data_IF_628771084011
#
_entry.id   IF_628771084011
#
_cell.length_a   1.000
_cell.length_b   1.000
_cell.length_c   1.000
_cell.angle_alpha   90.00
_cell.angle_beta   90.00
_cell.angle_gamma   90.00
#
_symmetry.space_group_name_H-M   'P 1'
#
loop_
_entity.id
_entity.type
_entity.pdbx_description
1 polymer ?
#
# COMPACT_ATOMS: atom_id res chain seq x y z
N UNK A 1 0.95 -13.72 -9.74
CA UNK A 1 1.93 -14.64 -9.26
C UNK A 1 1.06 -16.01 -8.64
N UNK A 2 1.49 -16.95 -8.57
CA UNK A 2 0.94 -18.26 -7.81
C UNK A 2 1.43 -17.99 -6.08
N UNK A 3 2.09 -17.44 -5.68
CA UNK A 3 2.10 -17.49 -4.68
C UNK A 3 2.32 -15.62 -4.52
N UNK A 4 2.30 -14.79 -3.29
CA UNK A 4 1.90 -13.60 -2.84
C UNK A 4 1.52 -13.56 -1.64
N UNK A 5 2.00 -12.17 -0.78
CA UNK A 5 1.94 -11.96 0.42
C UNK A 5 0.94 -10.24 -0.16
N UNK A 6 0.14 -10.69 1.03
CA UNK A 6 -0.83 -9.26 1.79
C UNK A 6 -0.74 -8.75 2.68
N UNK A 7 -0.95 -7.19 2.95
CA UNK A 7 -0.91 -6.97 4.44
C UNK A 7 -2.39 -6.89 4.81
N UNK A 8 -3.12 -8.33 4.20
CA UNK A 8 -4.56 -8.31 4.77
C UNK A 8 -4.79 -8.37 6.09
N UNK A 9 -6.09 -7.94 6.63
CA UNK A 9 -6.92 -7.56 7.74
C UNK A 9 -8.04 -7.75 8.10
N UNK A 10 -8.73 -8.39 8.43
CA UNK A 10 -10.06 -8.74 9.33
C UNK A 10 -10.67 -7.74 10.30
N UNK A 11 -11.76 -6.86 10.21
CA UNK A 11 -11.96 -6.50 11.32
C UNK A 11 -13.52 -6.80 11.86
N UNK A 12 -13.57 -7.15 12.69
CA UNK A 12 -14.50 -7.68 13.13
C UNK A 12 -16.02 -6.27 13.98
N UNK A 13 -16.71 -5.69 13.45
CA UNK A 13 -17.69 -4.78 14.47
C UNK A 13 -18.90 -4.91 14.09
N UNK A 14 -19.11 -4.01 15.48
CA UNK A 14 -20.91 -3.88 15.56
C UNK A 14 -21.34 -3.24 14.65
N UNK A 15 -22.35 -3.23 14.36
CA UNK A 15 -23.92 -2.49 12.97
C UNK A 15 -23.51 -0.32 13.39
N UNK A 16 -23.66 -0.61 14.65
CA UNK A 16 -23.35 1.16 14.73
C UNK A 16 -21.82 1.62 14.60
N UNK A 17 -21.20 0.67 14.46
CA UNK A 17 -19.66 1.12 14.15
C UNK A 17 -19.53 0.76 12.66
N UNK A 18 -19.70 -0.04 11.61
CA UNK A 18 -19.52 0.04 10.65
C UNK A 18 -18.81 1.55 9.86
N UNK A 19 -19.59 2.10 9.61
CA UNK A 19 -19.31 3.58 8.91
C UNK A 19 -18.53 4.07 9.31
N UNK A 20 -17.94 3.52 10.45
CA UNK A 20 -16.85 4.80 11.37
C UNK A 20 -15.64 4.08 11.20
N UNK A 21 -15.48 2.57 10.81
CA UNK A 21 -14.62 1.47 10.65
C UNK A 21 -14.33 1.79 9.12
N UNK A 22 -15.46 2.14 8.04
CA UNK A 22 -14.99 2.47 6.98
C UNK A 22 -14.06 2.99 6.21
N UNK A 23 -14.66 4.41 6.80
CA UNK A 23 -14.05 5.99 7.04
C UNK A 23 -12.64 5.93 7.43
N UNK A 24 -12.25 5.55 8.62
CA UNK A 24 -11.09 4.86 9.29
C UNK A 24 -10.15 4.26 8.45
N UNK A 25 -10.77 3.29 7.75
CA UNK A 25 -9.76 2.36 6.82
C UNK A 25 -9.62 3.29 5.31
N UNK A 26 -10.91 3.85 4.66
CA UNK A 26 -10.66 4.76 3.59
C UNK A 26 -9.43 5.98 4.17
N UNK A 27 -9.28 6.57 4.51
CA UNK A 27 -8.19 7.67 5.18
C UNK A 27 -6.98 7.15 5.23
N UNK A 28 -7.22 5.60 5.74
CA UNK A 28 -5.47 5.08 5.92
C UNK A 28 -5.34 4.63 4.65
N UNK A 29 -5.76 3.64 3.54
CA UNK A 29 -5.76 3.48 2.49
C UNK A 29 -4.96 5.53 1.59
N UNK A 30 -6.03 6.23 1.52
CA UNK A 30 -5.44 7.66 0.86
C UNK A 30 -3.75 7.75 1.66
N UNK A 31 -3.81 7.66 2.93
CA UNK A 31 -2.65 7.96 3.64
C UNK A 31 -1.66 7.71 3.04
N UNK A 32 -1.87 6.33 3.03
CA UNK A 32 -0.56 5.12 2.60
C UNK A 32 -0.22 5.39 1.29
N UNK A 33 -0.99 6.02 0.41
CA UNK A 33 -1.08 6.45 -1.02
C UNK A 33 -0.10 7.72 -1.21
N UNK A 34 -0.87 8.58 -0.32
CA UNK A 34 0.19 9.97 -0.32
C UNK A 34 1.58 9.88 0.29
N UNK A 35 1.62 9.13 0.90
CA UNK A 35 2.78 8.67 1.66
C UNK A 35 3.98 8.02 0.24
N UNK A 36 3.38 7.00 -0.23
CA UNK A 36 4.24 6.49 -1.40
C UNK A 36 4.06 7.51 -2.92
N UNK A 37 3.54 8.34 -2.67
CA UNK A 37 4.07 9.45 -3.81
C UNK A 37 2.40 9.78 -4.67
N UNK A 38 1.22 8.65 -4.27
CA UNK A 38 0.50 9.10 -5.40
C UNK A 38 -0.73 9.80 -4.48
N UNK A 39 -1.10 10.90 -5.57
CA UNK A 39 -2.29 11.89 -5.22
C UNK A 39 -3.69 11.23 -4.75
N UNK A 40 -4.72 11.96 -4.56
CA UNK A 40 -5.98 11.59 -4.41
C UNK A 40 -6.61 11.33 -6.11
N UNK A 41 -6.34 12.09 -7.17
CA UNK A 41 -6.44 12.29 -8.12
C UNK A 41 -6.12 11.49 -8.99
N UNK A 42 -5.16 10.16 -8.86
CA UNK A 42 -4.31 9.08 -9.16
C UNK A 42 -5.23 7.80 -8.85
N UNK A 43 -5.91 8.23 -8.23
CA UNK A 43 -6.78 6.89 -7.22
C UNK A 43 -8.41 6.98 -7.40
N UNK A 44 -8.93 5.83 -8.63
CA UNK A 44 -10.09 5.29 -9.04
C UNK A 44 -10.98 4.46 -8.22
N UNK A 45 -11.64 5.08 -7.51
CA UNK A 45 -12.36 3.85 -6.77
C UNK A 45 -13.58 3.20 -7.11
N UNK A 46 -13.68 1.99 -7.09
CA UNK A 46 -14.97 0.88 -7.57
C UNK A 46 -15.60 0.42 -6.82
N UNK A 47 -16.71 0.93 -6.56
CA UNK A 47 -18.32 0.17 -5.75
C UNK A 47 -18.82 -0.85 -6.89
N UNK A 48 -18.03 -2.23 -6.14
CA UNK A 48 -18.87 -3.18 -6.84
C UNK A 48 -20.07 -4.03 -5.96
N UNK A 49 -20.88 -3.35 -6.35
CA UNK A 49 -22.64 -4.03 -6.24
C UNK A 49 -23.09 -4.81 -6.45
N UNK A 50 -23.95 -5.77 -6.02
CA UNK A 50 -24.43 -7.46 -6.25
C UNK A 50 -25.48 -6.88 -7.52
N UNK A 51 -25.79 -8.28 -8.02
CA UNK A 51 -26.49 -8.50 -9.82
C UNK A 51 -27.84 -8.29 -8.91
N UNK A 52 -29.15 -6.98 -8.90
CA UNK A 52 -30.09 -7.24 -8.84
C UNK A 52 -31.15 -8.19 -9.23
N UNK A 53 -31.04 -8.98 -10.38
CA UNK A 53 -31.83 -9.97 -10.75
C UNK A 53 -31.12 -11.58 -10.57
N UNK A 54 -30.23 -11.23 -10.04
CA UNK A 54 -29.25 -12.46 -9.24
C UNK A 54 -29.54 -12.72 -7.85
N UNK A 55 -30.55 -12.83 -7.25
CA UNK A 55 -30.13 -13.19 -5.75
C UNK A 55 -29.73 -14.26 -4.92
N UNK A 56 -29.72 -15.53 -5.66
CA UNK A 56 -29.33 -16.72 -5.80
C UNK A 56 -27.42 -17.00 -5.64
N UNK A 57 -27.03 -15.67 -6.24
CA UNK A 57 -25.53 -15.99 -6.00
C UNK A 57 -24.70 -15.19 -5.09
N UNK A 58 -25.25 -14.33 -3.80
CA UNK A 58 -25.13 -13.94 -3.01
C UNK A 58 -25.51 -14.00 -1.69
N UNK A 59 -24.51 -14.32 -0.57
CA UNK A 59 -24.63 -14.37 0.99
C UNK A 59 -25.70 -13.32 1.67
N UNK A 60 -25.87 -14.01 2.74
CA UNK A 60 -26.50 -13.10 3.88
C UNK A 60 -27.82 -12.40 3.36
N UNK A 61 -28.54 -12.23 4.60
CA UNK A 61 -30.05 -11.77 4.38
C UNK A 61 -30.26 -10.03 3.53
N UNK A 62 -31.17 -9.81 3.17
CA UNK A 62 -31.45 -8.76 2.14
C UNK A 62 -31.57 -7.16 2.70
N UNK A 63 -31.98 -7.86 4.20
CA UNK A 63 -31.99 -6.09 4.78
C UNK A 63 -30.26 -5.86 5.23
N UNK A 64 -29.18 -6.54 6.02
CA UNK A 64 -28.28 -6.61 5.90
C UNK A 64 -27.25 -6.23 4.81
N UNK A 65 -27.72 -6.70 3.54
CA UNK A 65 -27.58 -6.52 2.07
C UNK A 65 -27.59 -5.17 1.90
N UNK A 66 -28.49 -4.69 1.89
CA UNK A 66 -28.84 -3.13 1.40
C UNK A 66 -28.42 -2.23 2.64
N UNK A 67 -28.14 -2.56 3.66
CA UNK A 67 -27.67 -1.64 4.75
C UNK A 67 -26.49 -1.73 3.97
N UNK A 68 -25.43 -2.95 3.73
CA UNK A 68 -23.61 -2.48 3.58
C UNK A 68 -23.49 -1.84 2.18
N UNK A 69 -24.61 -1.98 0.73
CA UNK A 69 -24.60 -1.37 -0.02
C UNK A 69 -24.58 0.45 0.03
N UNK A 70 -25.42 0.77 0.38
CA UNK A 70 -25.98 2.14 1.38
C UNK A 70 -25.07 2.61 2.04
N UNK A 71 -24.00 1.32 3.03
CA UNK A 71 -23.26 2.58 3.78
C UNK A 71 -21.69 2.90 3.22
N UNK A 72 -21.42 1.73 2.27
CA UNK A 72 -20.48 2.15 1.02
C UNK A 72 -20.68 3.20 0.19
N UNK A 73 -21.70 3.12 -0.43
CA UNK A 73 -21.82 4.39 -1.20
C UNK A 73 -21.71 5.74 -0.40
N UNK A 74 -22.48 5.61 0.38
CA UNK A 74 -22.21 7.00 1.54
C UNK A 74 -21.03 7.42 1.89
N UNK A 75 -20.19 6.12 2.68
CA UNK A 75 -18.69 6.58 2.77
C UNK A 75 -18.18 7.24 1.52
N UNK A 76 -18.30 6.69 0.45
CA UNK A 76 -17.44 6.81 -0.47
C UNK A 76 -18.13 8.91 -0.66
N UNK A 77 -19.06 8.91 -0.98
CA UNK A 77 -19.72 10.18 -1.12
C UNK A 77 -19.16 11.18 -0.37
N UNK A 78 -19.53 10.84 0.94
CA UNK A 78 -19.15 11.78 2.63
C UNK A 78 -17.30 12.14 2.44
N UNK A 79 -16.85 11.18 1.75
CA UNK A 79 -15.54 10.90 2.07
C UNK A 79 -15.01 11.70 0.60
N UNK A 80 -15.68 12.10 -0.62
CA UNK A 80 -15.52 12.81 -2.20
C UNK A 80 -14.84 11.57 -2.68
N UNK A 81 -14.90 10.47 -2.40
CA UNK A 81 -13.62 9.78 -3.62
C UNK A 81 -14.36 9.90 -4.87
N UNK A 82 -13.94 9.81 -6.09
CA UNK A 82 -14.13 9.66 -7.45
C UNK A 82 -14.45 7.70 -7.55
N UNK A 83 -15.18 7.75 -7.84
CA UNK A 83 -16.09 6.53 -7.18
C UNK A 83 -16.97 6.13 -8.42
N UNK A 84 -17.00 4.91 -9.02
CA UNK A 84 -18.11 4.35 -10.07
C UNK A 84 -18.66 2.53 -9.52
N UNK A 85 -20.02 2.61 -9.55
CA UNK A 85 -20.66 1.85 -9.25
C UNK A 85 -20.57 0.67 -10.60
N UNK A 86 -20.49 -0.29 -10.26
CA UNK A 86 -20.17 -1.62 -10.91
C UNK A 86 -21.20 -2.81 -10.26
N UNK A 87 -22.47 -2.58 -10.80
CA UNK A 87 -23.40 -4.08 -10.67
C UNK A 87 -22.72 -5.48 -11.05
N UNK A 88 -23.05 -6.01 -10.17
CA UNK A 88 -22.93 -7.78 -10.58
C UNK A 88 -21.22 -8.24 -10.32
N UNK A 89 -20.54 -7.24 -10.26
CA UNK A 89 -19.25 -7.12 -9.77
C UNK A 89 -18.35 -7.89 -8.39
N UNK A 90 -20.05 -7.18 -7.55
CA UNK A 90 -19.57 -8.41 -5.90
C UNK A 90 -19.21 -9.79 -6.24
N UNK A 91 -18.23 -9.94 -5.06
CA UNK A 91 -18.26 -11.13 -4.71
C UNK A 91 -19.50 -11.53 -4.03
N UNK A 92 -19.71 -12.93 -4.17
CA UNK A 92 -20.47 -13.91 -3.61
C UNK A 92 -21.23 -13.44 -2.11
N UNK A 93 -19.93 -13.01 -1.48
CA UNK A 93 -20.44 -12.76 0.30
C UNK A 93 -20.79 -11.39 0.55
N UNK A 94 -20.16 -10.52 -0.03
CA UNK A 94 -20.87 -9.02 -0.06
C UNK A 94 -20.18 -8.07 -0.75
N UNK A 95 -20.35 -6.42 -1.18
CA UNK A 95 -20.21 -5.57 -1.66
C UNK A 95 -18.79 -5.04 -1.10
N UNK A 96 -17.96 -4.30 -2.05
CA UNK A 96 -16.63 -3.47 -1.48
C UNK A 96 -16.48 -2.53 -2.33
N UNK A 97 -15.37 -1.56 -2.12
CA UNK A 97 -14.75 -0.97 -2.85
C UNK A 97 -13.71 -1.33 -2.56
N UNK A 98 -13.68 -0.94 -4.26
CA UNK A 98 -11.92 -1.14 -4.91
C UNK A 98 -11.01 -0.33 -5.52
N UNK A 99 -9.99 0.32 -4.68
CA UNK A 99 -9.03 1.53 -5.11
C UNK A 99 -8.15 0.83 -5.76
N UNK A 100 -8.14 1.67 -7.32
CA UNK A 100 -6.92 1.71 -8.70
C UNK A 100 -6.53 2.09 -8.53
N UNK A 101 -5.20 2.43 -8.54
CA UNK A 101 -3.78 3.27 -9.36
C UNK A 101 -3.53 3.46 -10.61
N UNK A 102 -3.91 4.55 -10.80
CA UNK A 102 -3.05 4.80 -12.29
C UNK A 102 -1.82 4.67 -12.24
N UNK A 103 -1.14 4.36 -13.30
CA UNK A 103 0.55 4.25 -13.14
C UNK A 103 0.40 4.95 -14.22
N UNK A 104 2.00 5.39 -14.80
CA UNK A 104 2.72 6.33 -15.33
C UNK A 104 2.39 6.26 -17.40
N UNK A 105 1.85 5.52 -17.41
CA UNK A 105 1.39 4.64 -18.94
C UNK A 105 -0.03 4.61 -18.81
N UNK A 106 -1.02 5.38 -17.71
CA UNK A 106 -2.47 5.15 -18.15
C UNK A 106 -3.14 4.21 -17.59
N UNK A 107 -2.45 2.66 -16.73
CA UNK A 107 -3.42 1.72 -16.73
C UNK A 107 -3.59 1.36 -15.45
N UNK A 108 -4.91 1.08 -14.87
CA UNK A 108 -5.62 0.77 -13.55
C UNK A 108 -5.22 -0.26 -13.16
N UNK A 109 -4.06 0.30 -11.61
CA UNK A 109 -4.13 -1.23 -11.11
C UNK A 109 -4.79 -1.26 -9.71
N UNK A 110 -5.87 -2.24 -9.36
CA UNK A 110 -6.22 -2.81 -8.37
C UNK A 110 -5.25 -3.00 -6.71
N UNK A 111 -5.34 -1.54 -6.36
CA UNK A 111 -4.06 -2.06 -5.41
C UNK A 111 -4.68 -2.19 -3.37
N UNK A 112 -5.85 -1.53 -3.13
CA UNK A 112 -6.83 -1.87 -1.84
C UNK A 112 -7.81 -2.20 -2.31
N UNK A 113 -8.40 -2.86 -1.54
CA UNK A 113 -9.62 -3.26 -1.11
C UNK A 113 -10.44 -3.28 0.01
N UNK A 114 -11.43 -2.72 0.46
CA UNK A 114 -12.77 -3.13 1.65
C UNK A 114 -13.75 -4.28 1.31
N UNK A 115 -13.90 -5.01 1.65
CA UNK A 115 -14.88 -5.56 1.26
C UNK A 115 -15.76 -6.52 2.46
N UNK A 116 -16.78 -6.37 2.76
CA UNK A 116 -17.72 -6.98 3.19
C UNK A 116 -17.86 -8.31 2.94
N UNK A 117 -17.72 -9.40 4.66
CA UNK A 117 -18.34 -10.68 4.11
C UNK A 117 -19.51 -11.37 5.44
N UNK A 118 -20.39 -11.89 4.64
CA UNK A 118 -21.60 -12.50 5.24
C UNK A 118 -21.56 -13.82 5.60
N UNK A 119 -20.69 -14.14 5.07
CA UNK A 119 -20.37 -15.72 4.85
C UNK A 119 -19.98 -16.17 6.21
N UNK A 120 -18.64 -16.00 6.17
CA UNK A 120 -18.02 -15.96 7.31
C UNK A 120 -18.36 -15.87 8.73
N UNK A 121 -18.80 -14.85 9.03
CA UNK A 121 -19.40 -14.61 10.43
C UNK A 121 -20.71 -15.54 10.55
N UNK A 122 -21.26 -16.15 9.58
CA UNK A 122 -22.49 -16.78 9.81
C UNK A 122 -21.67 -18.60 9.81
N UNK A 123 -20.73 -18.88 9.19
CA UNK A 123 -20.32 -20.09 9.25
C UNK A 123 -19.80 -20.52 10.01
N UNK A 124 -18.63 -19.45 10.76
CA UNK A 124 -17.97 -19.99 12.04
C UNK A 124 -18.85 -19.32 13.52
N UNK A 125 -20.51 -19.45 13.30
CA UNK A 125 -20.70 -19.31 14.39
C UNK A 125 -20.45 -18.08 15.06
N UNK A 126 -20.21 -16.98 14.60
CA UNK A 126 -19.40 -15.73 14.94
C UNK A 126 -20.09 -14.78 15.61
N UNK A 127 -20.34 -14.48 17.34
CA UNK A 127 -21.21 -13.92 18.27
C UNK A 127 -20.44 -12.83 19.13
N UNK A 128 -21.20 -11.36 19.75
CA UNK A 128 -20.99 -11.40 20.72
C UNK A 128 -21.70 -10.81 21.30
N UNK A 129 -21.91 -10.58 22.42
CA UNK A 129 -22.76 -9.90 23.45
C UNK A 129 -22.86 -8.35 23.68
N UNK A 130 -23.92 -8.16 23.61
CA UNK A 130 -24.44 -6.47 23.15
C UNK A 130 -24.33 -6.54 24.29
N UNK A 131 -24.90 -4.83 24.73
CA UNK A 131 -24.89 -4.51 25.81
C UNK A 131 -26.79 -4.70 26.81
N UNK A 132 -27.60 -4.93 25.90
CA UNK A 132 -28.76 -6.25 26.54
C UNK A 132 -28.56 -7.57 27.27
N UNK A 133 -27.12 -7.70 27.02
CA UNK A 133 -26.92 -9.32 27.01
C UNK A 133 -27.25 -10.01 25.98
N UNK A 134 -27.60 -9.71 24.71
CA UNK A 134 -28.12 -10.55 23.84
C UNK A 134 -27.34 -10.66 23.12
N UNK A 135 -27.08 -12.25 22.49
CA UNK A 135 -25.95 -12.55 21.46
C UNK A 135 -26.06 -11.64 19.53
N UNK A 136 -25.68 -11.43 19.43
CA UNK A 136 -25.87 -10.60 18.42
C UNK A 136 -24.36 -10.96 17.25
N UNK A 137 -24.51 -11.36 15.88
CA UNK A 137 -23.62 -11.99 14.95
C UNK A 137 -23.06 -10.32 14.46
N UNK A 138 -21.46 -10.08 14.66
CA UNK A 138 -20.95 -9.07 14.41
C UNK A 138 -20.30 -8.93 12.40
N UNK A 139 -20.20 -7.76 12.06
CA UNK A 139 -19.59 -7.39 10.65
C UNK A 139 -18.23 -7.64 10.40
N UNK A 140 -17.95 -8.58 9.38
CA UNK A 140 -17.12 -9.11 9.09
C UNK A 140 -16.51 -7.74 7.53
N UNK A 141 -15.07 -7.22 7.90
CA UNK A 141 -14.67 -6.58 6.79
C UNK A 141 -13.39 -7.35 6.77
N UNK A 142 -12.87 -7.41 5.12
CA UNK A 142 -11.46 -7.73 4.82
C UNK A 142 -11.14 -6.11 4.34
N UNK A 143 -10.11 -6.34 4.62
CA UNK A 143 -9.15 -5.29 3.86
C UNK A 143 -7.70 -5.52 3.34
N UNK A 144 -7.17 -5.21 2.13
CA UNK A 144 -5.54 -5.03 2.31
C UNK A 144 -5.53 -3.39 1.82
N UNK A 145 -4.55 -2.69 2.14
CA UNK A 145 -4.06 -1.41 1.69
C UNK A 145 -3.31 -1.30 0.71
N UNK A 146 -1.88 -1.95 0.51
CA UNK A 146 -1.23 -1.89 -0.33
C UNK A 146 -1.66 -2.98 -1.50
N UNK A 147 -2.35 -3.95 -1.10
CA UNK A 147 -2.95 -5.51 -1.93
C UNK A 147 -1.64 -6.54 -1.57
N UNK A 148 -0.91 -6.82 -2.77
CA UNK A 148 -0.13 -7.77 -2.74
C UNK A 148 1.33 -6.77 -3.12
N UNK A 149 1.87 -7.08 -2.09
CA UNK A 149 3.28 -6.61 -2.17
C UNK A 149 4.23 -6.44 -3.29
N UNK A 150 3.69 -7.28 -3.83
CA UNK A 150 4.81 -7.88 -5.35
C UNK A 150 4.55 -7.12 -6.31
N UNK A 151 3.05 -6.49 -6.40
CA UNK A 151 2.10 -5.86 -7.34
C UNK A 151 2.29 -4.35 -6.99
N UNK A 152 2.30 -4.00 -5.44
CA UNK A 152 2.68 -2.86 -5.06
C UNK A 152 4.03 -2.29 -5.31
N UNK A 153 4.92 -2.74 -5.15
CA UNK A 153 6.45 -2.88 -5.55
C UNK A 153 6.30 -2.89 -7.17
N UNK A 154 6.08 -3.25 -7.84
CA UNK A 154 5.96 -3.18 -9.14
C UNK A 154 5.34 -2.05 -9.71
N UNK A 155 4.00 -1.51 -9.37
CA UNK A 155 3.67 -0.27 -9.70
C UNK A 155 4.83 1.00 -8.77
N UNK A 156 5.16 0.96 -7.92
CA UNK A 156 6.36 1.88 -7.14
C UNK A 156 7.33 1.83 -8.06
N UNK A 157 8.10 0.49 -8.70
CA UNK A 157 9.01 0.49 -9.92
C UNK A 157 8.78 1.65 -11.18
N UNK A 158 7.50 1.12 -11.53
CA UNK A 158 6.97 1.82 -12.44
C UNK A 158 6.42 3.20 -12.52
N UNK A 159 6.16 3.89 -11.44
CA UNK A 159 5.85 4.93 -10.49
C UNK A 159 6.99 5.63 -10.75
N UNK A 160 8.22 5.45 -10.14
CA UNK A 160 9.29 6.34 -9.61
C UNK A 160 10.54 5.77 -11.20
N UNK A 161 10.07 5.34 -11.57
CA UNK A 161 10.97 4.60 -13.07
C UNK A 161 12.52 3.78 -12.50
N UNK A 162 11.49 3.52 -11.12
CA UNK A 162 13.60 3.16 -10.42
C UNK A 162 14.21 4.12 -9.81
N UNK A 163 13.75 5.31 -9.86
CA UNK A 163 14.30 6.87 -8.97
C UNK A 163 13.48 6.64 -7.52
N UNK A 164 14.18 6.04 -7.15
CA UNK A 164 12.92 6.08 -5.67
C UNK A 164 13.40 7.07 -4.42
N UNK A 165 12.03 7.53 -3.93
CA UNK A 165 12.42 8.27 -2.92
C UNK A 165 13.55 7.71 -2.04
N UNK A 166 14.23 8.40 -0.96
CA UNK A 166 15.56 8.19 -0.10
C UNK A 166 14.97 7.42 0.72
N UNK A 167 13.92 7.09 1.45
CA UNK A 167 13.07 6.29 2.68
C UNK A 167 13.60 4.94 2.20
N UNK A 168 13.02 4.58 0.51
CA UNK A 168 12.22 3.48 -0.20
C UNK A 168 13.47 2.91 -0.96
N UNK A 169 14.65 3.94 -1.44
CA UNK A 169 15.94 3.21 -2.49
C UNK A 169 16.54 2.31 -1.63
N UNK A 170 16.93 0.86 -2.24
CA UNK A 170 17.44 -0.02 -1.55
C UNK A 170 19.22 0.04 -1.42
N UNK A 171 19.70 1.29 -1.80
CA UNK A 171 21.03 2.26 -1.16
C UNK A 171 20.86 3.34 -1.76
N UNK A 172 20.70 4.25 -0.56
CA UNK A 172 20.17 5.50 0.07
C UNK A 172 21.64 6.35 -0.40
N UNK A 173 22.78 5.87 -0.04
CA UNK A 173 24.05 6.57 -0.41
C UNK A 173 25.12 5.77 -0.61
N UNK A 174 25.53 6.25 -1.77
CA UNK A 174 26.96 5.66 -1.90
C UNK A 174 28.19 6.33 -2.09
N UNK A 175 29.15 5.71 -0.95
CA UNK A 175 30.69 6.72 -1.17
C UNK A 175 31.47 6.25 -1.82
N UNK A 176 32.28 6.92 -2.66
CA UNK A 176 33.03 6.99 -3.53
C UNK A 176 34.71 7.49 -2.82
N UNK A 177 35.30 6.66 -2.72
CA UNK A 177 36.99 7.33 -2.42
C UNK A 177 37.32 7.86 -3.72
N UNK A 178 38.57 8.67 -3.50
CA UNK A 178 39.28 9.08 -4.92
C UNK A 178 40.19 8.54 -4.83
N UNK A 179 41.01 8.00 -4.14
CA UNK A 179 42.01 6.73 -4.26
C UNK A 179 41.69 5.62 -2.96
N UNK A 180 42.52 4.31 -3.24
CA UNK A 180 42.47 3.32 -2.10
C UNK A 180 42.92 3.62 -1.06
N UNK A 181 44.13 4.53 -1.17
CA UNK A 181 44.34 5.17 0.72
C UNK A 181 43.20 5.70 1.52
N UNK A 182 42.06 6.75 1.11
CA UNK A 182 40.75 6.40 1.63
C UNK A 182 39.88 6.01 1.90
N UNK A 183 40.05 4.71 1.75
CA UNK A 183 38.85 3.85 1.75
C UNK A 183 38.83 3.65 3.19
N UNK A 184 39.31 3.78 4.28
CA UNK A 184 39.49 3.50 5.60
C UNK A 184 38.71 5.10 6.41
N UNK A 185 38.53 5.74 5.42
CA UNK A 185 38.06 7.19 5.87
C UNK A 185 36.77 7.27 5.31
N UNK A 186 36.11 6.29 4.34
CA UNK A 186 35.09 6.26 3.38
C UNK A 186 34.17 4.99 4.50
N UNK A 187 34.61 3.79 5.00
CA UNK A 187 34.73 3.30 5.89
C UNK A 187 33.59 3.67 7.15
N UNK A 188 34.20 4.99 7.51
CA UNK A 188 34.53 5.74 8.85
C UNK A 188 32.96 6.79 8.56
N UNK A 189 32.93 6.56 7.68
CA UNK A 189 31.15 7.38 6.83
C UNK A 189 30.12 6.82 7.09
N UNK A 190 30.76 5.40 6.61
CA UNK A 190 29.71 4.55 6.30
C UNK A 190 29.18 3.81 7.19
N UNK A 191 30.23 3.65 8.74
CA UNK A 191 29.07 3.08 9.93
C UNK A 191 28.95 4.68 10.44
N UNK A 192 29.53 5.39 10.70
CA UNK A 192 28.41 6.92 10.76
C UNK A 192 27.07 6.94 10.32
N UNK A 193 27.13 6.30 9.11
CA UNK A 193 25.59 6.33 8.39
C UNK A 193 24.87 5.39 8.86
N UNK A 194 25.17 4.54 9.04
CA UNK A 194 24.86 3.37 9.40
C UNK A 194 24.13 2.81 10.84
N UNK A 195 24.74 3.49 11.96
CA UNK A 195 24.63 4.32 12.90
C UNK A 195 22.99 5.00 13.22
N UNK A 196 23.15 5.54 12.23
CA UNK A 196 21.58 6.32 11.73
C UNK A 196 20.85 5.65 10.81
N UNK A 197 20.63 4.36 10.83
CA UNK A 197 20.12 3.51 10.10
C UNK A 197 20.17 3.63 8.77
N UNK A 198 21.23 4.47 7.88
CA UNK A 198 21.07 4.56 6.59
C UNK A 198 21.39 3.26 5.96
N UNK A 199 21.06 3.19 4.49
CA UNK A 199 21.73 2.11 3.86
C UNK A 199 22.24 2.79 2.87
N UNK A 200 23.90 2.17 3.13
CA UNK A 200 25.00 2.96 2.54
C UNK A 200 25.73 2.09 2.43
N UNK A 201 27.08 1.99 0.88
CA UNK A 201 27.57 1.23 0.67
C UNK A 201 29.14 2.44 0.00
N UNK A 202 30.35 1.56 0.32
CA UNK A 202 31.37 1.97 -0.27
C UNK A 202 31.76 1.17 -1.51
N UNK A 203 32.07 2.34 -2.72
CA UNK A 203 32.59 1.38 -3.53
C UNK A 203 33.81 1.81 -3.76
N UNK A 204 34.75 0.43 -3.18
CA UNK A 204 35.82 0.18 -3.27
C UNK A 204 36.55 -0.48 -4.38
N UNK A 205 35.64 -0.56 -5.88
CA UNK A 205 36.20 -1.50 -6.90
C UNK A 205 37.07 -1.05 -7.38
N UNK A 206 38.04 -1.75 -8.32
CA UNK A 206 39.17 -1.47 -9.16
C UNK A 206 38.65 -0.51 -10.49
N UNK A 207 37.62 -0.10 -10.34
CA UNK A 207 37.07 1.00 -11.61
C UNK A 207 37.87 2.40 -11.36
N UNK A 208 37.46 2.91 -13.00
CA UNK A 208 38.04 4.68 -12.07
C UNK A 208 37.17 4.99 -11.83
N UNK A 209 37.50 6.43 -11.44
CA UNK A 209 36.63 7.01 -10.28
C UNK A 209 35.43 7.72 -11.46
N UNK A 210 35.62 7.80 -13.16
CA UNK A 210 34.54 8.23 -13.47
C UNK A 210 33.19 7.72 -13.74
N UNK A 211 34.01 5.76 -13.94
CA UNK A 211 32.84 4.60 -13.88
C UNK A 211 32.52 4.52 -12.41
N UNK A 212 32.97 4.92 -11.83
CA UNK A 212 32.17 4.74 -10.19
C UNK A 212 30.89 5.58 -9.94
N UNK A 213 31.09 6.99 -10.30
CA UNK A 213 30.30 7.92 -10.95
C UNK A 213 29.26 7.37 -11.27
N UNK A 214 29.31 6.88 -12.84
CA UNK A 214 28.31 6.64 -14.08
C UNK A 214 27.72 5.65 -13.12
N UNK A 215 28.35 5.00 -12.42
CA UNK A 215 27.54 3.92 -12.17
C UNK A 215 26.49 4.07 -10.69
N UNK A 216 26.68 4.72 -10.42
CA UNK A 216 26.19 4.84 -9.05
C UNK A 216 25.07 5.94 -9.99
N UNK A 217 24.76 6.91 -10.61
CA UNK A 217 24.13 7.67 -11.15
C UNK A 217 23.06 6.81 -12.48
N UNK A 218 23.68 5.73 -13.23
CA UNK A 218 23.30 4.51 -13.97
C UNK A 218 21.91 3.80 -12.80
N UNK A 219 22.54 3.59 -11.75
CA UNK A 219 21.68 2.30 -10.66
C UNK A 219 20.58 3.45 -9.64
N UNK A 220 20.78 4.79 -10.04
CA UNK A 220 20.01 5.87 -9.42
C UNK A 220 19.91 5.69 -8.30
N UNK A 221 21.38 6.30 -7.53
CA UNK A 221 21.67 6.37 -5.72
C UNK A 221 20.75 7.67 -5.73
N UNK A 222 20.21 7.78 -4.95
CA UNK A 222 19.92 8.99 -4.31
C UNK A 222 21.32 10.16 -3.82
N UNK A 223 22.28 9.74 -3.66
CA UNK A 223 23.58 10.83 -3.03
C UNK A 223 24.64 9.39 -3.40
N UNK A 224 25.42 10.46 -3.87
CA UNK A 224 26.59 9.90 -4.03
C UNK A 224 27.57 10.95 -3.30
N UNK A 225 28.10 10.28 -2.79
CA UNK A 225 29.60 11.23 -1.52
C UNK A 225 30.81 10.59 -1.65
N UNK A 226 31.49 11.43 -2.63
CA UNK A 226 33.16 11.84 -2.92
C UNK A 226 33.95 11.82 -1.69
N UNK A 227 34.86 11.26 -1.24
CA UNK A 227 35.50 11.35 -0.82
C UNK A 227 37.12 11.34 -0.77
N UNK A 228 37.82 12.56 -0.49
CA UNK A 228 39.64 12.40 -0.79
C UNK A 228 40.25 13.18 0.27
N UNK A 229 41.05 13.80 -0.07
CA UNK A 229 42.07 14.25 1.17
C UNK A 229 41.63 15.38 1.35
N UNK A 230 41.12 16.43 0.96
CA UNK A 230 39.94 17.54 1.16
C UNK A 230 39.37 17.28 2.42
N UNK A 231 38.21 16.24 1.94
CA UNK A 231 37.05 16.02 2.86
C UNK A 231 37.75 14.92 4.00
N UNK A 232 39.28 14.18 4.23
CA UNK A 232 39.19 13.75 4.99
C UNK A 232 40.01 14.90 6.37
N UNK A 233 40.76 15.76 5.85
CA UNK A 233 41.00 17.00 6.59
C UNK A 233 40.22 17.91 7.08
N UNK A 234 38.56 18.10 6.66
CA UNK A 234 37.68 18.67 6.66
C UNK A 234 36.79 18.38 8.33
#
# INVERSE_FOLDING_TARGET
MRGFTQDDAHIMCRKDQVEDELKRVVNFILYIYEAFGFKKEDVKVYLSLRDPENKKKYAGHDEGRGFTEMVLKRVAEDMGLDFKEEKGEAAFYGPKLDFKVKDVIGRERQCSTLQFDFNLPERFHMEYTNEQGVAEQPYMLHRALLGSFERFIGLLIEHYAGAFPLWLAPEQIRIIPVAEKFVKYADKIHETFREKMFRTLVDDSNDSFSKKIRNAEIEKIPYTIIVGEKEEKD
#
